data_IF_885001674247
#
_entry.id   IF_885001674247
#
_cell.length_a   1.000
_cell.length_b   1.000
_cell.length_c   1.000
_cell.angle_alpha   90.00
_cell.angle_beta   90.00
_cell.angle_gamma   90.00
#
_symmetry.space_group_name_H-M   'P 1'
#
loop_
_entity.id
_entity.type
_entity.pdbx_description
1 polymer ?
#
# COMPACT_ATOMS: atom_id res chain seq x y z
N UNK A 1 8.96 29.36 44.66
CA UNK A 1 8.67 28.19 45.76
C UNK A 1 7.24 27.41 45.42
N UNK A 2 7.38 26.40 46.05
CA UNK A 2 7.65 25.21 44.69
C UNK A 2 6.49 24.07 45.18
N UNK A 3 6.78 23.02 44.45
CA UNK A 3 6.30 21.33 44.70
C UNK A 3 5.23 21.12 44.04
N UNK A 4 5.02 20.09 43.14
CA UNK A 4 5.76 18.79 43.61
C UNK A 4 6.10 18.28 42.17
N UNK A 5 7.22 17.18 42.54
CA UNK A 5 7.84 15.72 42.01
C UNK A 5 7.27 14.42 42.38
N UNK A 6 7.22 13.61 41.68
CA UNK A 6 7.53 12.22 41.93
C UNK A 6 8.66 12.08 41.17
N UNK A 7 9.71 11.52 41.60
CA UNK A 7 10.31 10.45 40.93
C UNK A 7 10.35 9.05 41.23
N UNK A 8 10.47 8.01 40.42
CA UNK A 8 10.88 6.56 40.60
C UNK A 8 12.14 5.79 39.07
N UNK A 9 13.26 6.45 39.64
CA UNK A 9 14.49 5.11 40.13
C UNK A 9 14.59 4.02 38.99
N UNK A 10 15.79 4.56 38.82
CA UNK A 10 16.17 3.44 37.70
C UNK A 10 17.27 2.56 38.83
N UNK A 11 17.56 1.36 39.18
CA UNK A 11 18.25 0.97 39.81
C UNK A 11 18.76 -0.29 38.39
N UNK A 12 20.00 0.08 37.80
CA UNK A 12 21.29 -0.52 37.72
C UNK A 12 21.39 -2.07 38.67
N UNK A 13 21.75 -3.33 37.56
CA UNK A 13 22.54 -4.14 38.19
C UNK A 13 21.77 -5.60 38.29
N UNK A 14 22.33 -6.40 37.27
CA UNK A 14 22.56 -7.66 37.37
C UNK A 14 23.00 -8.63 36.46
N UNK A 15 25.00 -8.15 36.20
CA UNK A 15 25.43 -8.97 35.53
C UNK A 15 26.06 -10.66 36.28
N UNK A 16 25.85 -11.87 35.48
CA UNK A 16 26.56 -12.68 35.52
C UNK A 16 26.05 -13.84 35.00
N UNK A 17 26.31 -14.64 33.63
CA UNK A 17 26.87 -15.27 33.87
C UNK A 17 26.10 -16.93 34.14
N UNK A 18 26.30 -17.93 33.05
CA UNK A 18 26.19 -19.31 32.44
C UNK A 18 25.10 -20.10 32.28
N UNK A 19 25.77 -20.24 30.43
CA UNK A 19 26.88 -21.86 30.45
C UNK A 19 25.55 -22.89 29.77
N UNK A 20 26.06 -23.39 28.41
CA UNK A 20 25.51 -24.23 27.71
C UNK A 20 24.73 -25.44 28.54
N UNK A 21 23.30 -25.97 27.86
CA UNK A 21 22.44 -26.89 27.84
C UNK A 21 21.97 -27.30 25.97
N UNK A 22 22.60 -28.37 25.73
CA UNK A 22 22.03 -28.66 24.59
C UNK A 22 21.01 -29.57 24.61
N UNK A 23 19.98 -28.96 23.90
CA UNK A 23 18.97 -29.70 23.98
C UNK A 23 18.33 -29.34 21.98
N UNK A 24 18.83 -30.60 21.45
CA UNK A 24 18.06 -30.79 20.37
C UNK A 24 16.25 -30.48 20.33
N UNK A 25 15.70 -30.12 19.78
CA UNK A 25 14.71 -29.48 19.44
C UNK A 25 14.17 -29.90 18.04
N UNK A 26 13.05 -30.94 17.91
CA UNK A 26 12.82 -31.09 16.58
C UNK A 26 11.76 -30.27 16.33
N UNK A 27 12.47 -29.67 14.63
CA UNK A 27 11.67 -28.89 13.77
C UNK A 27 10.43 -29.37 13.86
N UNK A 28 9.37 -28.28 14.11
CA UNK A 28 7.92 -28.51 14.06
C UNK A 28 7.12 -28.42 12.57
N UNK A 29 6.83 -29.53 12.49
CA UNK A 29 5.82 -30.10 10.89
C UNK A 29 5.11 -28.52 10.42
N UNK A 30 5.13 -28.48 8.89
CA UNK A 30 3.77 -26.81 9.14
C UNK A 30 2.95 -27.25 9.09
N UNK A 31 2.12 -26.86 10.36
CA UNK A 31 0.42 -27.09 9.96
C UNK A 31 -0.27 -26.36 11.29
N UNK A 32 0.30 -25.66 11.90
CA UNK A 32 -0.59 -25.37 13.77
C UNK A 32 -0.62 -23.41 13.52
N UNK A 33 -1.32 -22.77 12.22
CA UNK A 33 -1.71 -21.66 12.15
C UNK A 33 -2.87 -20.81 12.46
N UNK A 34 -3.90 -22.16 12.87
CA UNK A 34 -5.41 -22.14 12.74
C UNK A 34 -5.67 -22.09 14.03
N UNK A 35 -5.69 -20.71 14.80
CA UNK A 35 -6.95 -20.42 15.99
C UNK A 35 -6.35 -18.84 16.55
N UNK A 36 -6.15 -18.00 15.71
CA UNK A 36 -6.15 -16.89 16.30
C UNK A 36 -7.31 -15.35 16.15
N UNK A 37 -7.86 -15.71 14.59
CA UNK A 37 -8.50 -15.06 13.97
C UNK A 37 -10.28 -14.77 14.22
N UNK A 38 -10.38 -15.60 15.39
CA UNK A 38 -11.81 -15.68 15.94
C UNK A 38 -12.51 -14.10 17.05
N UNK A 39 -11.65 -13.39 16.99
CA UNK A 39 -12.17 -11.99 17.80
C UNK A 39 -11.41 -10.68 17.45
N UNK A 40 -12.60 -9.98 17.77
CA UNK A 40 -11.86 -8.38 17.16
C UNK A 40 -11.41 -7.53 15.80
N UNK A 41 -12.31 -7.82 15.29
CA UNK A 41 -12.47 -6.82 14.01
C UNK A 41 -13.64 -6.25 14.04
N UNK A 42 -14.21 -5.31 14.58
CA UNK A 42 -15.52 -4.40 14.51
C UNK A 42 -16.06 -3.48 15.46
N UNK A 43 -14.78 -3.11 16.34
CA UNK A 43 -15.72 -2.23 17.26
C UNK A 43 -15.81 -0.44 16.70
N UNK A 44 -16.92 -0.17 15.91
CA UNK A 44 -17.46 1.19 15.75
C UNK A 44 -17.46 1.94 17.17
N UNK A 45 -16.49 2.75 17.78
CA UNK A 45 -16.73 3.62 18.92
C UNK A 45 -17.46 4.47 18.78
N UNK A 46 -18.89 4.32 19.19
CA UNK A 46 -19.94 5.04 19.69
C UNK A 46 -19.54 5.95 20.73
N UNK A 47 -19.30 7.37 20.35
CA UNK A 47 -19.14 8.08 21.57
C UNK A 47 -20.80 8.30 22.25
N UNK A 48 -20.89 7.84 23.62
CA UNK A 48 -22.54 8.23 24.17
C UNK A 48 -21.84 10.12 24.76
N UNK A 49 -22.77 11.07 24.53
CA UNK A 49 -22.40 12.11 25.14
C UNK A 49 -23.62 11.85 26.11
N UNK A 50 -22.92 11.85 27.60
CA UNK A 50 -23.52 12.04 28.60
C UNK A 50 -23.54 13.76 29.15
N UNK A 51 -24.90 14.67 28.58
CA UNK A 51 -25.26 15.51 30.17
C UNK A 51 -26.02 15.13 30.40
N UNK A 52 -26.28 15.69 31.88
CA UNK A 52 -27.39 15.14 32.83
C UNK A 52 -27.46 16.11 33.74
N UNK A 53 -28.74 17.35 32.88
CA UNK A 53 -28.42 18.63 33.74
C UNK A 53 -29.87 17.91 34.40
N UNK A 54 -30.54 17.89 35.26
CA UNK A 54 -31.46 17.92 36.38
C UNK A 54 -32.15 19.34 36.71
N UNK A 55 -33.03 19.36 36.09
CA UNK A 55 -34.13 21.00 36.49
C UNK A 55 -35.95 20.57 36.60
N UNK A 56 -35.94 20.27 37.98
CA UNK A 56 -37.37 20.04 38.18
C UNK A 56 -38.51 21.03 37.59
N UNK A 57 -39.29 20.71 37.02
CA UNK A 57 -40.86 21.69 37.14
C UNK A 57 -42.24 20.47 37.09
N UNK A 58 -42.76 21.34 38.18
CA UNK A 58 -44.03 20.71 38.18
C UNK A 58 -45.28 20.55 37.34
N UNK A 59 -46.57 19.69 37.37
CA UNK A 59 -47.83 19.90 35.96
C UNK A 59 -48.67 20.89 36.27
N UNK A 60 -48.84 20.82 35.01
CA UNK A 60 -50.39 21.46 34.40
C UNK A 60 -50.77 21.43 33.03
N UNK A 61 -51.73 20.49 33.03
CA UNK A 61 -52.88 21.15 31.80
C UNK A 61 -52.76 20.23 30.79
N UNK A 62 -53.58 18.86 30.51
CA UNK A 62 -54.24 18.87 29.30
C UNK A 62 -54.93 19.92 28.08
N UNK A 63 -54.08 19.39 26.81
CA UNK A 63 -55.07 19.57 25.41
C UNK A 63 -54.27 18.76 24.56
N UNK A 64 -55.57 17.72 24.19
CA UNK A 64 -55.32 17.15 22.97
C UNK A 64 -55.52 18.03 21.32
N UNK A 65 -54.34 17.44 20.44
CA UNK A 65 -54.43 17.65 19.20
C UNK A 65 -53.94 16.44 18.15
N UNK A 66 -54.91 15.52 17.82
CA UNK A 66 -54.89 14.52 16.42
C UNK A 66 -54.56 14.94 15.29
N UNK A 67 -52.93 15.90 15.49
CA UNK A 67 -51.99 15.48 13.85
C UNK A 67 -50.95 15.14 14.84
N UNK A 68 -50.33 14.01 14.31
CA UNK A 68 -48.97 13.59 14.84
C UNK A 68 -48.79 12.35 14.56
N UNK A 69 -49.93 11.14 14.04
CA UNK A 69 -49.38 10.05 13.71
C UNK A 69 -48.85 9.81 12.11
N UNK A 70 -49.43 10.71 10.82
CA UNK A 70 -49.28 10.78 9.75
C UNK A 70 -47.98 11.45 9.22
N UNK A 71 -47.96 12.10 9.54
CA UNK A 71 -46.62 13.37 9.58
C UNK A 71 -45.22 12.54 10.16
N UNK A 72 -45.43 12.07 11.56
CA UNK A 72 -44.62 11.20 12.42
C UNK A 72 -43.74 10.35 11.52
N UNK A 73 -45.20 9.52 10.91
CA UNK A 73 -44.61 8.43 10.15
C UNK A 73 -43.77 8.32 9.42
N UNK A 74 -44.67 9.61 7.76
CA UNK A 74 -43.95 10.30 6.76
C UNK A 74 -42.23 10.51 7.25
N UNK A 75 -42.01 11.08 8.16
CA UNK A 75 -41.07 11.44 8.57
C UNK A 75 -39.80 10.37 9.39
N UNK A 76 -40.39 9.84 9.69
CA UNK A 76 -39.48 8.67 10.48
C UNK A 76 -39.43 7.57 9.03
N UNK A 77 -40.22 7.21 8.14
CA UNK A 77 -39.88 7.04 7.10
C UNK A 77 -38.40 7.55 6.03
N UNK A 78 -38.94 8.58 6.01
CA UNK A 78 -37.53 9.65 5.05
C UNK A 78 -36.66 9.55 6.38
N UNK A 79 -36.47 9.59 7.44
CA UNK A 79 -35.36 9.57 8.09
C UNK A 79 -34.25 8.54 7.78
N UNK A 80 -35.37 7.23 8.46
CA UNK A 80 -34.96 5.62 7.49
C UNK A 80 -34.18 5.26 6.15
N UNK A 81 -35.09 6.01 5.72
CA UNK A 81 -34.59 6.17 3.86
C UNK A 81 -33.44 6.91 3.61
N UNK A 82 -33.27 8.20 4.35
CA UNK A 82 -32.10 8.76 4.09
C UNK A 82 -30.81 7.97 4.89
N UNK A 83 -31.15 7.54 6.09
CA UNK A 83 -30.15 6.50 6.79
C UNK A 83 -30.09 5.62 5.75
N UNK A 84 -30.85 4.18 5.23
CA UNK A 84 -30.48 3.63 4.74
C UNK A 84 -29.59 4.26 3.56
N UNK A 85 -30.28 5.12 2.58
CA UNK A 85 -29.60 5.84 1.48
C UNK A 85 -27.93 6.06 2.52
N UNK A 86 -27.59 6.73 3.22
CA UNK A 86 -26.48 6.70 3.91
C UNK A 86 -25.59 5.79 4.16
N UNK A 87 -26.24 4.85 4.69
CA UNK A 87 -25.72 3.57 5.06
C UNK A 87 -25.73 3.05 3.92
N UNK A 88 -25.83 2.61 2.74
CA UNK A 88 -26.02 2.30 1.61
C UNK A 88 -24.84 2.78 0.51
N UNK A 89 -24.68 4.63 0.47
CA UNK A 89 -23.65 5.51 0.05
C UNK A 89 -21.97 4.86 1.21
N UNK A 90 -22.21 4.83 2.23
CA UNK A 90 -21.73 4.36 3.15
C UNK A 90 -20.36 2.92 2.54
N UNK A 91 -21.72 1.80 2.64
CA UNK A 91 -21.03 0.40 2.07
C UNK A 91 -20.28 0.74 0.54
N UNK A 92 -21.01 2.02 0.10
CA UNK A 92 -20.61 1.74 -1.68
C UNK A 92 -19.10 2.65 -1.61
N UNK A 93 -18.62 2.99 -0.46
CA UNK A 93 -17.90 3.70 -0.48
C UNK A 93 -16.68 3.16 0.66
N UNK A 94 -16.93 2.45 1.20
CA UNK A 94 -16.25 1.35 2.20
C UNK A 94 -16.03 -0.19 1.60
N UNK A 95 -15.00 -0.24 0.86
CA UNK A 95 -14.28 -1.36 1.25
C UNK A 95 -15.26 -3.00 1.40
N UNK A 96 -15.31 -3.55 0.43
CA UNK A 96 -16.34 -5.06 0.33
C UNK A 96 -15.37 -5.96 1.09
N UNK A 97 -15.24 -5.93 2.32
CA UNK A 97 -14.69 -6.88 2.70
C UNK A 97 -15.00 -8.70 2.49
N UNK A 98 -16.29 -8.32 1.99
CA UNK A 98 -17.14 -10.04 1.61
C UNK A 98 -16.33 -10.07 0.27
N UNK A 99 -15.96 -9.13 -1.02
CA UNK A 99 -15.50 -9.46 -1.88
C UNK A 99 -13.79 -10.49 -1.82
N UNK A 100 -13.20 -9.30 -0.22
CA UNK A 100 -11.83 -9.77 -0.04
C UNK A 100 -12.00 -10.88 0.62
N UNK A 101 -12.48 -11.25 1.40
CA UNK A 101 -13.02 -12.39 2.37
C UNK A 101 -13.25 -13.83 0.87
N UNK A 102 -13.96 -13.66 -0.14
CA UNK A 102 -14.67 -14.24 -1.01
C UNK A 102 -12.69 -14.49 -1.95
N UNK A 103 -12.00 -13.59 -2.25
CA UNK A 103 -10.85 -13.77 -2.80
C UNK A 103 -10.17 -14.69 -2.07
N UNK A 104 -9.98 -14.06 -0.87
CA UNK A 104 -8.67 -14.70 0.35
C UNK A 104 -9.64 -16.53 0.21
N UNK A 105 -10.54 -16.63 0.48
CA UNK A 105 -10.99 -17.88 1.00
C UNK A 105 -11.10 -18.53 -0.73
N UNK A 106 -11.28 -18.15 -1.78
CA UNK A 106 -10.43 -18.50 -3.19
C UNK A 106 -9.37 -18.89 -3.38
N UNK A 107 -8.61 -18.56 -2.89
CA UNK A 107 -7.21 -18.61 -2.91
C UNK A 107 -6.88 -20.01 -1.80
N UNK A 108 -7.59 -19.44 -0.77
CA UNK A 108 -7.42 -20.89 0.96
C UNK A 108 -8.31 -21.72 0.40
N UNK A 109 -9.76 -22.34 -0.44
CA UNK A 109 -10.19 -22.90 -0.57
C UNK A 109 -9.47 -24.01 -1.26
N UNK A 110 -8.45 -23.26 -2.92
CA UNK A 110 -7.70 -23.70 -3.67
C UNK A 110 -6.07 -24.21 -2.57
N UNK A 111 -5.84 -23.92 -1.66
CA UNK A 111 -4.65 -24.14 -0.33
C UNK A 111 -5.11 -25.83 0.19
N UNK A 112 -6.08 -26.15 -0.39
CA UNK A 112 -6.70 -27.61 0.15
C UNK A 112 -6.21 -28.99 -0.44
N UNK A 113 -6.64 -28.26 -1.28
CA UNK A 113 -6.27 -29.17 -2.63
C UNK A 113 -5.16 -28.90 -4.13
N UNK A 114 -5.17 -27.42 -4.63
CA UNK A 114 -3.89 -27.17 -5.04
C UNK A 114 -3.73 -25.31 -5.31
N UNK A 115 -2.91 -25.04 -4.47
CA UNK A 115 -2.08 -24.22 -5.30
C UNK A 115 -1.51 -24.59 -6.30
N UNK A 116 -1.74 -25.98 -7.21
CA UNK A 116 -1.17 -26.01 -8.11
C UNK A 116 -0.35 -25.63 -9.59
N UNK A 117 -1.44 -24.49 -10.06
CA UNK A 117 -1.18 -23.36 -10.50
C UNK A 117 -1.05 -21.50 -9.83
N UNK A 118 0.16 -21.17 -9.85
CA UNK A 118 0.09 -19.63 -10.24
C UNK A 118 -0.52 -18.56 -10.75
N UNK A 119 -1.12 -17.62 -10.65
CA UNK A 119 -2.06 -16.70 -11.06
C UNK A 119 -1.13 -16.33 -12.02
N UNK A 120 -1.68 -16.19 -13.32
CA UNK A 120 -0.90 -15.83 -14.87
C UNK A 120 -0.79 -13.96 -14.62
N UNK A 121 0.20 -13.52 -14.35
CA UNK A 121 0.59 -12.31 -13.95
C UNK A 121 -0.06 -10.98 -14.74
N UNK A 122 -0.71 -10.10 -13.81
CA UNK A 122 -1.16 -8.83 -14.75
C UNK A 122 -0.33 -7.70 -14.45
N UNK A 123 0.68 -7.30 -15.73
CA UNK A 123 1.52 -6.40 -15.70
C UNK A 123 1.02 -4.71 -15.05
N UNK A 124 -0.14 -4.74 -16.14
CA UNK A 124 -0.57 -3.16 -15.12
C UNK A 124 -1.56 -3.26 -14.20
N UNK A 125 -1.52 -4.12 -13.64
CA UNK A 125 -2.25 -4.24 -11.95
C UNK A 125 -1.31 -3.72 -11.01
N UNK A 126 -1.81 -3.18 -9.84
CA UNK A 126 -1.27 -2.10 -8.75
C UNK A 126 -2.34 -2.04 -7.54
N UNK A 127 -2.10 -2.57 -7.02
CA UNK A 127 -2.97 -3.37 -5.77
C UNK A 127 -2.74 -2.01 -4.83
N UNK A 128 -3.67 -1.02 -4.70
CA UNK A 128 -4.00 0.14 -3.41
C UNK A 128 -3.62 -0.71 -2.16
N UNK A 129 -2.77 -1.03 -0.89
CA UNK A 129 -2.77 -1.74 -0.38
C UNK A 129 -2.53 -0.81 0.93
N UNK A 130 -3.92 0.20 1.48
CA UNK A 130 -3.96 0.61 2.16
C UNK A 130 -3.89 0.27 4.27
N UNK A 131 -4.16 0.26 5.05
CA UNK A 131 -4.47 -0.27 6.27
C UNK A 131 -6.19 -0.99 6.52
N UNK A 132 -6.12 -0.99 5.68
CA UNK A 132 -7.78 -1.95 5.75
C UNK A 132 -7.95 -3.29 4.87
N UNK A 133 -6.78 -3.60 4.44
CA UNK A 133 -6.66 -5.26 3.95
C UNK A 133 -5.80 -5.89 5.16
N UNK A 134 -6.55 -6.83 5.29
CA UNK A 134 -6.01 -8.05 6.28
C UNK A 134 -4.70 -8.85 6.01
N UNK A 135 -4.43 -9.32 4.74
CA UNK A 135 -3.11 -9.75 4.13
C UNK A 135 -2.89 -9.12 2.43
N UNK A 136 -2.35 -8.26 2.60
CA UNK A 136 -2.37 -7.13 1.08
C UNK A 136 -1.26 -7.91 0.21
N UNK A 137 -0.28 -8.27 0.62
CA UNK A 137 0.82 -8.89 -0.27
C UNK A 137 -0.21 -10.10 -0.71
N UNK A 138 -0.73 -11.06 -0.19
CA UNK A 138 -1.09 -12.64 -0.31
C UNK A 138 -2.46 -11.97 -1.28
N UNK A 139 -3.30 -11.20 -1.26
CA UNK A 139 -4.33 -11.18 -2.39
C UNK A 139 -3.97 -9.91 -3.06
N UNK A 140 -2.92 -9.62 -3.51
CA UNK A 140 -2.23 -8.99 -4.46
C UNK A 140 -1.70 -9.95 -5.49
N UNK A 141 -0.73 -10.57 -4.78
CA UNK A 141 -0.14 -11.29 -5.63
C UNK A 141 -0.77 -12.73 -5.85
N UNK A 142 -1.38 -13.56 -5.17
CA UNK A 142 -2.67 -14.32 -5.24
C UNK A 142 -3.63 -13.92 -6.57
N UNK A 143 -4.10 -12.66 -6.39
CA UNK A 143 -4.57 -11.93 -8.27
C UNK A 143 -3.80 -12.34 -8.97
N UNK A 144 -2.51 -12.08 -8.91
CA UNK A 144 -1.43 -11.84 -9.96
C UNK A 144 -0.74 -10.67 -10.60
N UNK A 145 -1.12 -9.78 -8.98
CA UNK A 145 -0.89 -8.02 -9.52
C UNK A 145 0.51 -8.33 -9.59
N UNK A 146 1.43 -6.83 -10.43
CA UNK A 146 2.71 -6.91 -10.73
C UNK A 146 3.29 -5.62 -9.92
N UNK A 147 1.82 -5.00 -9.55
CA UNK A 147 2.36 -3.76 -8.50
C UNK A 147 1.90 -3.97 -7.23
N UNK A 148 2.43 -3.51 -6.13
CA UNK A 148 2.06 -2.80 -4.81
C UNK A 148 1.75 -1.45 -4.20
N UNK A 149 0.90 -0.80 -3.82
CA UNK A 149 1.19 0.25 -3.55
C UNK A 149 0.85 0.61 -2.09
N UNK A 150 1.69 0.81 -0.85
CA UNK A 150 1.52 1.02 0.71
C UNK A 150 1.74 2.85 0.76
N UNK A 151 0.81 3.24 1.44
CA UNK A 151 1.09 4.50 2.47
C UNK A 151 1.38 3.81 3.72
N UNK A 152 2.72 5.12 3.76
CA UNK A 152 4.05 5.33 4.91
C UNK A 152 3.93 5.90 5.58
N UNK A 153 3.90 5.83 6.99
CA UNK A 153 4.01 7.22 8.08
C UNK A 153 5.68 7.01 8.35
N UNK A 154 5.97 8.00 8.22
CA UNK A 154 8.06 7.92 9.25
C UNK A 154 7.60 8.21 10.80
N UNK A 155 8.87 7.99 11.30
CA UNK A 155 9.48 8.79 12.54
C UNK A 155 10.62 8.53 12.26
N UNK A 156 11.57 9.47 13.55
CA UNK A 156 13.07 9.27 13.23
C UNK A 156 13.63 7.85 13.30
N UNK A 157 12.91 6.97 13.40
CA UNK A 157 13.83 5.58 13.53
C UNK A 157 13.08 4.36 12.47
N UNK A 158 11.61 4.68 12.11
CA UNK A 158 10.58 3.70 11.03
C UNK A 158 9.75 4.40 10.43
N UNK A 159 9.35 3.27 9.42
CA UNK A 159 8.27 3.25 8.73
C UNK A 159 7.34 2.51 9.14
N UNK A 160 5.97 3.25 9.37
CA UNK A 160 4.80 2.64 9.87
C UNK A 160 3.83 2.51 8.42
N UNK A 161 3.07 1.82 8.41
CA UNK A 161 2.11 1.29 7.15
C UNK A 161 0.42 2.54 7.48
N UNK A 162 0.59 2.33 6.53
CA UNK A 162 -0.37 3.59 7.14
C UNK A 162 -0.21 5.79 6.73
N UNK A 163 -1.39 6.20 6.50
CA UNK A 163 -1.49 7.53 6.27
C UNK A 163 -1.49 8.45 7.82
N UNK A 164 -1.11 7.30 8.85
CA UNK A 164 -0.55 8.21 10.29
C UNK A 164 -0.21 7.15 11.26
N UNK A 165 0.55 7.48 12.59
CA UNK A 165 1.34 6.26 12.79
C UNK A 165 0.58 5.43 13.69
N UNK A 166 1.27 3.90 13.46
CA UNK A 166 0.72 2.99 13.49
C UNK A 166 1.61 2.36 14.23
N UNK A 167 1.37 1.22 14.70
CA UNK A 167 1.96 -0.25 15.23
C UNK A 167 2.48 -0.99 14.78
N UNK A 168 2.27 -1.00 12.98
CA UNK A 168 2.64 -1.40 12.07
C UNK A 168 3.37 -1.59 11.18
N UNK A 169 5.25 -2.39 11.31
CA UNK A 169 6.15 -1.51 10.42
C UNK A 169 6.31 -1.95 9.18
N UNK A 170 6.53 -1.54 8.34
CA UNK A 170 6.79 -1.72 6.68
C UNK A 170 8.01 -2.53 6.33
N UNK A 171 9.03 -2.76 7.19
CA UNK A 171 10.04 -3.80 7.46
C UNK A 171 9.44 -4.67 7.60
N UNK A 172 8.66 -5.10 8.47
CA UNK A 172 7.91 -6.67 9.06
C UNK A 172 6.74 -7.07 7.86
N UNK A 173 5.82 -6.17 7.69
CA UNK A 173 4.94 -6.51 6.66
C UNK A 173 4.74 -6.68 5.74
N UNK A 174 5.87 -5.66 4.82
CA UNK A 174 5.96 -5.26 3.40
C UNK A 174 7.31 -5.86 3.10
N UNK A 175 8.51 -5.32 3.82
CA UNK A 175 10.04 -5.67 3.22
C UNK A 175 10.36 -7.42 3.11
N UNK A 176 10.27 -7.39 4.13
CA UNK A 176 10.60 -8.99 4.78
C UNK A 176 9.45 -10.02 4.10
N UNK A 177 8.07 -9.82 4.19
CA UNK A 177 7.49 -10.91 3.32
C UNK A 177 7.86 -10.75 2.03
N UNK A 178 8.39 -9.61 1.19
CA UNK A 178 8.33 -10.00 -0.35
C UNK A 178 9.94 -10.26 -0.20
N UNK A 179 10.60 -10.27 0.08
CA UNK A 179 11.86 -10.55 0.30
C UNK A 179 12.17 -12.32 -0.02
N UNK A 180 11.03 -12.66 1.27
CA UNK A 180 10.64 -13.97 1.63
C UNK A 180 10.27 -15.35 0.47
N UNK A 181 9.27 -14.51 -0.71
CA UNK A 181 8.82 -14.88 -1.77
C UNK A 181 9.44 -14.68 -2.47
N UNK A 182 10.64 -13.50 -2.95
CA UNK A 182 11.29 -13.53 -4.05
C UNK A 182 12.92 -14.96 -3.56
N UNK A 183 13.27 -14.80 -2.37
CA UNK A 183 13.79 -15.46 -2.46
C UNK A 183 13.63 -17.55 -2.57
N UNK A 184 12.55 -17.42 -2.69
CA UNK A 184 11.76 -18.91 -2.79
C UNK A 184 11.65 -18.76 -4.19
N UNK A 185 11.30 -17.81 -5.24
CA UNK A 185 11.09 -18.08 -6.46
C UNK A 185 12.66 -18.14 -7.26
N UNK A 186 13.36 -17.62 -6.35
CA UNK A 186 15.12 -16.72 -7.03
C UNK A 186 14.75 -15.84 -8.44
N UNK A 187 14.29 -15.32 -8.00
CA UNK A 187 13.46 -14.13 -9.25
C UNK A 187 12.20 -13.38 -8.68
N UNK A 188 11.51 -13.48 -10.10
CA UNK A 188 10.05 -12.60 -10.02
C UNK A 188 8.98 -12.98 -8.93
N UNK A 189 8.59 -12.11 -7.94
CA UNK A 189 7.58 -12.85 -7.68
C UNK A 189 6.95 -13.94 -7.40
N UNK A 190 6.00 -13.83 -9.23
CA UNK A 190 4.86 -15.35 -9.30
C UNK A 190 6.14 -15.88 -10.67
N UNK A 191 6.08 -17.25 -10.37
CA UNK A 191 6.92 -18.08 -10.77
C UNK A 191 6.28 -17.93 -12.49
N UNK A 192 5.20 -17.39 -12.92
CA UNK A 192 4.96 -17.97 -14.21
C UNK A 192 5.55 -16.45 -15.15
N UNK A 193 5.70 -15.50 -14.42
CA UNK A 193 7.31 -14.86 -15.17
C UNK A 193 8.23 -14.84 -16.06
N UNK A 194 8.90 -16.15 -15.40
CA UNK A 194 9.76 -16.48 -15.77
C UNK A 194 9.53 -17.44 -17.51
N UNK A 195 8.09 -17.20 -17.74
CA UNK A 195 8.23 -18.18 -18.70
C UNK A 195 7.02 -17.26 -19.87
N UNK A 196 6.56 -16.74 -18.73
CA UNK A 196 5.39 -15.49 -19.91
C UNK A 196 6.43 -14.34 -20.37
N UNK A 197 7.34 -14.24 -19.44
CA UNK A 197 8.15 -12.49 -19.54
C UNK A 197 7.24 -11.64 -19.21
N UNK A 198 6.20 -11.94 -18.75
CA UNK A 198 5.66 -10.97 -18.24
C UNK A 198 5.88 -10.34 -16.52
N UNK A 199 5.71 -8.99 -16.26
CA UNK A 199 5.68 -9.31 -14.89
C UNK A 199 7.49 -10.07 -13.83
N UNK A 200 8.01 -9.55 -14.98
CA UNK A 200 9.54 -9.59 -14.52
C UNK A 200 10.50 -9.22 -13.31
N UNK A 201 9.39 -8.05 -12.75
CA UNK A 201 10.01 -7.21 -11.58
C UNK A 201 8.86 -6.93 -11.44
N UNK A 202 8.30 -6.88 -10.06
CA UNK A 202 7.47 -6.67 -9.28
C UNK A 202 7.70 -4.79 -8.69
N UNK A 203 6.35 -3.83 -8.75
CA UNK A 203 6.63 -2.76 -7.99
C UNK A 203 6.43 -2.49 -6.91
N UNK A 204 7.34 -1.91 -6.32
CA UNK A 204 6.64 -1.69 -4.86
C UNK A 204 6.73 0.15 -4.73
N UNK A 205 5.44 0.56 -5.07
CA UNK A 205 5.34 1.93 -4.67
C UNK A 205 4.99 2.34 -3.44
N UNK A 206 5.99 3.27 -2.43
CA UNK A 206 5.68 3.42 -1.64
C UNK A 206 5.52 5.04 -1.19
N UNK A 207 4.15 5.29 -1.30
CA UNK A 207 3.25 6.77 -0.79
C UNK A 207 3.61 7.38 0.23
N UNK A 208 4.36 8.45 0.60
CA UNK A 208 5.29 8.96 1.72
C UNK A 208 3.98 10.08 2.44
N UNK A 209 3.24 10.08 3.24
CA UNK A 209 2.08 10.59 4.20
C UNK A 209 2.71 11.54 5.60
N UNK A 210 4.00 11.50 5.07
CA UNK A 210 4.81 12.49 6.73
C UNK A 210 6.20 13.31 5.84
N UNK A 211 6.99 13.65 6.47
CA UNK A 211 8.54 13.64 6.05
C UNK A 211 8.90 13.42 4.90
N UNK A 212 9.22 13.76 3.59
CA UNK A 212 9.45 12.89 2.53
C UNK A 212 11.11 12.49 3.01
N UNK A 213 12.16 14.05 3.14
CA UNK A 213 13.49 13.33 3.39
C UNK A 213 13.54 12.38 4.59
N UNK A 214 13.09 12.12 5.62
CA UNK A 214 13.05 11.06 6.91
C UNK A 214 13.07 10.02 6.17
N UNK A 215 11.32 10.16 5.48
CA UNK A 215 10.57 8.52 5.05
C UNK A 215 11.74 8.55 4.12
N UNK A 216 12.53 8.92 3.18
CA UNK A 216 13.37 8.37 2.13
C UNK A 216 14.47 7.76 3.10
N UNK A 217 15.18 8.60 4.00
CA UNK A 217 16.41 8.19 4.97
C UNK A 217 16.04 6.61 5.52
N UNK A 218 14.48 6.72 6.02
CA UNK A 218 14.61 5.36 6.93
C UNK A 218 14.25 4.72 5.46
N UNK A 219 13.89 4.69 4.61
CA UNK A 219 13.51 3.43 3.78
C UNK A 219 14.47 2.89 3.23
N UNK A 220 15.60 3.77 2.80
CA UNK A 220 17.23 3.45 2.21
C UNK A 220 17.91 1.89 2.57
N UNK A 221 17.66 2.58 4.45
CA UNK A 221 17.94 1.95 5.44
C UNK A 221 17.52 0.66 5.79
N UNK A 222 16.33 0.51 4.95
CA UNK A 222 15.45 -1.04 5.65
C UNK A 222 15.46 -1.33 4.08
N UNK A 223 15.71 -0.75 3.40
CA UNK A 223 15.58 -1.34 1.75
C UNK A 223 17.22 -2.41 1.91
N UNK A 224 18.30 -1.81 2.08
CA UNK A 224 19.64 -2.10 2.39
C UNK A 224 19.87 -3.42 3.32
N UNK A 225 18.88 -2.95 4.37
CA UNK A 225 19.23 -4.47 6.21
C UNK A 225 18.76 -5.51 4.60
N UNK A 226 17.66 -5.31 4.54
CA UNK A 226 16.91 -6.45 3.81
C UNK A 226 17.36 -7.05 2.52
N UNK A 227 18.42 -6.86 1.75
CA UNK A 227 19.18 -7.07 0.53
C UNK A 227 20.32 -7.34 1.72
N UNK A 228 21.11 -7.10 2.38
CA UNK A 228 22.17 -7.55 3.16
C UNK A 228 21.54 -9.13 3.84
N UNK A 229 19.86 -8.98 4.83
CA UNK A 229 19.54 -9.96 5.44
C UNK A 229 19.31 -11.17 4.15
N UNK A 230 19.22 -11.08 3.29
CA UNK A 230 19.17 -12.50 2.21
C UNK A 230 20.41 -12.43 1.36
N UNK A 231 21.42 -11.52 1.14
CA UNK A 231 22.46 -12.00 0.92
C UNK A 231 22.60 -11.59 -1.20
N UNK A 232 21.10 -10.79 -1.11
CA UNK A 232 21.13 -10.79 -2.46
C UNK A 232 19.85 -9.12 -2.50
N UNK A 233 20.06 -8.44 -3.81
CA UNK A 233 19.67 -7.25 -4.21
C UNK A 233 17.86 -7.83 -4.31
N UNK A 234 16.89 -7.78 -3.69
CA UNK A 234 15.71 -8.51 -3.73
C UNK A 234 15.25 -7.34 -3.98
N UNK A 235 15.71 -5.98 -3.52
CA UNK A 235 14.91 -4.45 -4.04
C UNK A 235 16.30 -4.10 -4.56
N UNK A 236 15.56 -3.54 -6.05
CA UNK A 236 16.77 -2.99 -7.19
C UNK A 236 17.43 -1.74 -6.58
N UNK A 237 19.12 -1.75 -6.30
CA UNK A 237 19.73 -0.85 -6.52
C UNK A 237 20.33 0.16 -7.56
N UNK A 238 20.78 1.22 -7.57
CA UNK A 238 21.43 1.82 -8.36
C UNK A 238 22.53 2.39 -8.14
N UNK A 239 23.14 3.22 -9.24
CA UNK A 239 24.43 3.50 -8.98
C UNK A 239 24.08 4.95 -9.38
N UNK A 240 25.39 5.98 -8.86
CA UNK A 240 24.90 7.29 -8.62
C UNK A 240 24.88 7.61 -10.09
N UNK A 241 24.98 6.87 -11.34
CA UNK A 241 24.45 7.44 -12.82
C UNK A 241 23.26 6.81 -12.63
N UNK A 242 22.08 6.42 -12.27
CA UNK A 242 20.90 6.15 -11.98
C UNK A 242 20.42 4.24 -12.84
N UNK A 243 22.31 3.97 -13.10
CA UNK A 243 22.65 2.43 -13.72
C UNK A 243 22.09 0.98 -12.57
N UNK A 244 21.10 0.52 -12.75
CA UNK A 244 20.54 -0.84 -11.77
C UNK A 244 21.83 -1.75 -11.77
N UNK A 245 22.03 -1.93 -10.33
CA UNK A 245 23.46 -2.91 -10.34
C UNK A 245 22.90 -4.10 -10.49
N UNK A 246 23.27 -5.16 -11.51
CA UNK A 246 23.29 -6.15 -11.56
C UNK A 246 23.50 -7.35 -10.76
N UNK A 247 21.95 -7.84 -10.66
CA UNK A 247 22.06 -9.28 -9.63
C UNK A 247 22.16 -10.96 -10.01
N UNK A 248 23.94 -10.92 -9.96
CA UNK A 248 23.77 -12.25 -11.01
C UNK A 248 23.39 -13.41 -10.30
N UNK A 249 22.96 -13.24 -8.70
CA UNK A 249 22.21 -14.83 -8.31
C UNK A 249 20.57 -15.00 -9.03
N UNK A 250 20.40 -13.96 -9.84
CA UNK A 250 19.01 -13.84 -10.59
C UNK A 250 19.32 -14.04 -12.11
N UNK A 251 18.30 -14.85 -12.78
CA UNK A 251 18.61 -15.39 -14.25
C UNK A 251 17.81 -13.85 -14.99
N UNK A 252 18.62 -13.14 -15.70
CA UNK A 252 18.58 -11.89 -16.14
C UNK A 252 18.94 -10.36 -15.79
N UNK A 253 19.67 -10.75 -14.48
CA UNK A 253 20.34 -9.73 -13.63
C UNK A 253 19.76 -8.65 -12.85
N UNK A 254 18.36 -8.36 -13.38
CA UNK A 254 17.12 -7.82 -12.78
C UNK A 254 16.72 -8.10 -10.95
N UNK A 255 16.97 -7.19 -10.22
CA UNK A 255 15.97 -7.79 -8.71
C UNK A 255 14.53 -7.60 -9.21
N UNK A 256 14.29 -8.38 -8.25
CA UNK A 256 12.83 -9.02 -7.99
C UNK A 256 11.63 -7.89 -7.94
N UNK A 257 12.29 -6.67 -7.09
CA UNK A 257 11.64 -6.17 -7.48
C UNK A 257 11.75 -4.37 -7.39
N UNK A 258 11.38 -3.65 -8.28
CA UNK A 258 11.33 -2.09 -8.17
C UNK A 258 10.81 -1.18 -7.31
N UNK A 259 11.48 -0.83 -6.48
CA UNK A 259 10.72 0.68 -5.07
C UNK A 259 10.75 1.73 -6.13
N UNK A 260 9.79 2.45 -5.56
CA UNK A 260 9.37 3.73 -6.35
C UNK A 260 8.73 4.76 -5.57
N UNK A 261 9.03 5.93 -4.56
CA UNK A 261 9.08 6.51 -3.83
C UNK A 261 8.06 7.92 -4.37
N UNK A 262 6.24 7.43 -3.75
CA UNK A 262 5.48 8.61 -4.14
C UNK A 262 5.54 9.85 -3.31
N UNK A 263 4.39 10.60 -3.22
CA UNK A 263 4.13 11.54 -1.94
C UNK A 263 4.81 12.44 -1.49
N UNK A 264 5.66 12.83 -2.31
CA UNK A 264 7.26 13.84 -2.33
C UNK A 264 6.93 15.21 -2.56
N UNK A 265 6.91 15.52 -1.53
CA UNK A 265 6.89 17.34 -1.72
C UNK A 265 7.69 18.03 -2.37
N UNK A 266 6.75 18.58 -3.39
CA UNK A 266 7.85 18.94 -4.80
C UNK A 266 9.35 19.91 -4.43
N UNK A 267 8.76 20.77 -3.86
CA UNK A 267 10.22 21.56 -3.26
C UNK A 267 11.57 20.65 -2.87
N UNK A 268 11.31 19.35 -2.64
CA UNK A 268 11.92 18.51 -1.40
C UNK A 268 12.27 17.74 -2.93
N UNK A 269 11.92 17.65 -4.05
CA UNK A 269 11.99 16.40 -5.00
C UNK A 269 14.09 17.27 -5.60
N UNK A 270 14.58 18.18 -5.63
CA UNK A 270 15.64 18.28 -6.19
C UNK A 270 16.91 18.02 -5.22
N UNK A 271 16.32 18.28 -3.86
CA UNK A 271 17.34 17.59 -2.63
C UNK A 271 17.13 15.94 -2.65
N UNK A 272 16.20 15.61 -2.54
CA UNK A 272 16.11 14.10 -2.48
C UNK A 272 16.67 13.43 -4.02
N UNK A 273 16.94 14.01 -4.86
CA UNK A 273 17.40 13.52 -5.93
C UNK A 273 18.82 13.39 -5.72
N UNK A 274 19.44 14.67 -5.52
CA UNK A 274 21.13 14.76 -5.01
C UNK A 274 21.42 14.29 -3.91
N UNK A 275 20.37 13.91 -2.68
CA UNK A 275 20.82 13.06 -1.65
C UNK A 275 20.98 11.86 -2.25
N UNK A 276 20.32 11.05 -2.99
CA UNK A 276 20.09 9.68 -4.03
C UNK A 276 21.25 9.64 -4.97
N UNK A 277 21.95 10.57 -5.16
CA UNK A 277 23.22 10.49 -5.78
C UNK A 277 24.21 10.42 -5.48
N UNK A 278 24.39 11.61 -4.24
CA UNK A 278 25.15 11.66 -3.51
C UNK A 278 25.47 11.13 -2.15
N UNK A 279 24.98 10.96 -1.75
CA UNK A 279 24.90 10.85 0.14
C UNK A 279 25.04 9.43 0.02
N UNK A 280 24.99 8.23 -0.66
CA UNK A 280 25.29 7.21 -0.50
C UNK A 280 26.36 6.61 0.03
N UNK A 281 26.84 5.55 1.05
CA UNK A 281 28.01 5.69 1.53
C UNK A 281 29.06 4.94 0.72
N UNK A 282 28.71 3.86 0.10
CA UNK A 282 28.66 2.82 -1.10
C UNK A 282 28.59 3.59 -2.76
N UNK A 283 27.46 4.79 -2.87
CA UNK A 283 27.50 5.39 -3.84
C UNK A 283 26.07 4.52 -4.76
N UNK A 284 25.32 3.46 -3.85
CA UNK A 284 23.86 3.28 -4.47
C UNK A 284 22.69 3.38 -3.91
N UNK A 285 21.86 3.42 -4.50
CA UNK A 285 20.62 3.72 -4.08
C UNK A 285 19.27 2.61 -3.86
N UNK A 286 18.78 2.00 -3.55
CA UNK A 286 17.51 1.34 -3.47
C UNK A 286 16.18 1.80 -4.32
N UNK A 287 15.71 2.78 -4.46
CA UNK A 287 14.73 3.33 -4.78
C UNK A 287 14.86 4.18 -5.77
N UNK A 288 13.71 4.67 -6.61
CA UNK A 288 13.16 5.66 -7.66
C UNK A 288 12.44 6.62 -7.05
N UNK A 289 12.60 7.85 -7.95
CA UNK A 289 11.00 8.97 -7.47
C UNK A 289 10.02 8.58 -8.73
N UNK A 290 8.83 8.57 -7.85
CA UNK A 290 7.62 8.91 -8.73
C UNK A 290 7.64 10.83 -8.74
N UNK A 291 7.37 11.45 -10.54
CA UNK A 291 7.33 12.62 -10.83
C UNK A 291 5.97 12.97 -10.52
N UNK A 292 5.33 14.14 -10.46
CA UNK A 292 4.22 14.63 -10.48
C UNK A 292 3.56 15.63 -12.29
N UNK A 293 2.73 15.25 -13.42
CA UNK A 293 2.42 15.67 -13.82
C UNK A 293 1.58 16.94 -13.64
N UNK A 294 2.17 17.57 -14.57
CA UNK A 294 1.26 19.28 -14.63
C UNK A 294 1.84 20.15 -13.47
N UNK A 295 2.38 19.46 -12.32
CA UNK A 295 3.58 20.20 -11.50
C UNK A 295 4.84 20.24 -12.12
N UNK A 296 5.80 21.45 -11.96
CA UNK A 296 6.95 21.49 -12.41
C UNK A 296 8.17 20.46 -12.29
N UNK A 297 7.51 19.16 -12.16
CA UNK A 297 8.41 17.96 -12.36
C UNK A 297 8.01 16.73 -13.32
N UNK A 298 7.38 16.47 -13.91
CA UNK A 298 6.87 16.17 -14.76
C UNK A 298 8.05 16.00 -16.29
N UNK A 299 8.52 17.14 -16.25
CA UNK A 299 10.37 17.04 -16.88
C UNK A 299 11.18 17.93 -16.54
N UNK A 300 11.60 17.53 -15.00
CA UNK A 300 13.07 18.56 -14.26
C UNK A 300 13.67 18.82 -15.19
N UNK A 301 13.75 19.63 -15.46
CA UNK A 301 15.33 20.75 -15.73
C UNK A 301 16.88 20.23 -14.63
N UNK A 302 16.27 19.50 -13.67
CA UNK A 302 17.29 18.92 -12.61
C UNK A 302 18.03 17.74 -13.16
N UNK A 303 18.86 17.47 -13.31
CA UNK A 303 19.74 16.71 -13.78
C UNK A 303 19.49 15.25 -12.58
N UNK A 304 19.68 15.57 -11.52
CA UNK A 304 20.01 14.31 -10.58
C UNK A 304 18.61 13.84 -10.29
N UNK A 305 17.54 14.38 -10.65
CA UNK A 305 15.99 14.16 -10.89
C UNK A 305 15.87 13.18 -11.74
N UNK A 306 16.23 13.48 -13.02
CA UNK A 306 16.34 12.81 -14.02
C UNK A 306 17.03 11.10 -14.01
N UNK A 307 17.88 11.49 -13.10
CA UNK A 307 18.42 10.01 -13.38
C UNK A 307 18.25 8.80 -11.96
N UNK A 308 17.00 9.63 -11.32
CA UNK A 308 16.86 8.90 -10.35
C UNK A 308 14.89 8.70 -10.22
N UNK A 309 14.41 9.32 -11.06
CA UNK A 309 12.90 9.52 -11.79
C UNK A 309 12.90 8.43 -12.56
N UNK A 310 12.22 7.10 -12.42
CA UNK A 310 11.53 6.55 -13.21
C UNK A 310 9.96 6.19 -13.42
N UNK A 311 9.20 7.14 -12.92
CA UNK A 311 7.95 6.74 -13.06
C UNK A 311 7.00 8.60 -12.93
N UNK A 312 6.10 8.65 -13.34
CA UNK A 312 5.35 9.92 -13.15
C UNK A 312 3.80 9.81 -12.79
N UNK A 313 3.48 10.23 -12.17
CA UNK A 313 1.99 10.26 -11.95
C UNK A 313 0.96 11.11 -11.59
N UNK A 314 -0.30 11.27 -12.19
CA UNK A 314 -0.85 12.39 -12.09
C UNK A 314 -2.18 11.82 -11.37
N UNK A 315 -3.28 13.21 -10.92
CA UNK A 315 -4.09 13.09 -10.78
C UNK A 315 -5.34 12.73 -11.78
N UNK A 316 -6.72 11.76 -11.69
CA UNK A 316 -7.49 11.73 -12.77
C UNK A 316 -8.22 12.92 -12.92
N UNK A 317 -8.39 13.39 -14.22
CA UNK A 317 -9.11 14.64 -14.91
C UNK A 317 -9.50 14.19 -16.11
N UNK A 318 -10.89 13.43 -15.82
CA UNK A 318 -11.47 13.13 -17.26
C UNK A 318 -11.42 14.77 -18.29
N UNK A 319 -11.12 15.79 -17.69
CA UNK A 319 -11.31 16.83 -18.52
C UNK A 319 -9.57 17.21 -19.13
N UNK A 320 -9.03 16.84 -18.43
CA UNK A 320 -7.69 17.08 -19.09
C UNK A 320 -7.29 15.82 -19.57
N UNK A 321 -7.80 15.04 -19.42
CA UNK A 321 -7.09 13.35 -19.57
C UNK A 321 -8.59 12.57 -20.10
N UNK A 322 -8.78 13.10 -21.63
CA UNK A 322 -9.45 12.67 -22.41
C UNK A 322 -8.94 12.27 -23.32
N UNK A 323 -9.77 11.37 -24.77
CA UNK A 323 -9.35 10.58 -25.63
C UNK A 323 -7.98 10.89 -26.38
N UNK A 324 -7.55 11.98 -26.93
CA UNK A 324 -6.07 12.19 -28.19
C UNK A 324 -5.33 12.58 -26.66
N UNK A 325 -5.88 13.75 -25.56
CA UNK A 325 -4.82 14.03 -24.41
C UNK A 325 -3.94 13.50 -23.97
N UNK A 326 -5.22 12.28 -23.21
CA UNK A 326 -4.62 11.19 -22.62
C UNK A 326 -3.65 10.54 -23.31
N UNK A 327 -3.54 9.83 -24.61
CA UNK A 327 -3.18 9.17 -25.08
C UNK A 327 -1.70 10.25 -25.29
N UNK A 328 -1.89 11.45 -25.84
CA UNK A 328 -0.52 12.12 -25.93
C UNK A 328 0.29 12.56 -24.85
N UNK A 329 -0.15 12.26 -23.55
CA UNK A 329 0.56 12.65 -22.48
C UNK A 329 0.95 11.19 -21.58
N UNK A 330 0.56 9.72 -22.13
CA UNK A 330 1.13 8.85 -21.86
C UNK A 330 2.50 8.63 -23.17
N UNK A 331 2.38 8.88 -24.22
CA UNK A 331 3.60 9.02 -24.89
C UNK A 331 4.37 9.65 -24.91
N UNK A 332 4.13 10.85 -24.52
CA UNK A 332 5.19 11.86 -23.72
C UNK A 332 6.01 11.19 -22.51
N UNK A 333 4.76 10.82 -21.39
CA UNK A 333 5.98 10.12 -20.46
C UNK A 333 7.38 8.88 -20.93
N UNK A 334 6.42 8.26 -22.02
CA UNK A 334 7.27 6.90 -22.65
C UNK A 334 8.46 7.95 -23.42
N UNK A 335 8.17 8.24 -23.86
CA UNK A 335 9.39 9.30 -25.21
C UNK A 335 10.49 9.58 -24.04
N UNK A 336 10.42 9.97 -22.47
CA UNK A 336 11.30 10.18 -21.99
C UNK A 336 11.63 9.24 -20.58
N UNK A 337 11.47 8.05 -21.19
CA UNK A 337 10.83 6.38 -20.41
C UNK A 337 10.71 6.29 -19.38
N UNK A 338 9.70 6.86 -19.11
CA UNK A 338 9.15 7.56 -17.35
C UNK A 338 7.99 6.33 -17.99
N UNK A 339 7.46 5.18 -16.53
CA UNK A 339 6.01 4.64 -16.63
C UNK A 339 5.18 6.06 -16.26
N UNK A 340 3.93 5.32 -16.46
CA UNK A 340 3.05 6.47 -16.05
C UNK A 340 1.72 5.86 -15.46
N UNK A 341 1.36 6.39 -14.55
CA UNK A 341 -0.17 5.85 -13.47
C UNK A 341 -0.89 7.40 -13.42
N UNK A 342 -2.31 7.16 -13.33
CA UNK A 342 -3.22 8.20 -12.52
C UNK A 342 -3.58 7.52 -11.47
N UNK A 343 -3.81 8.51 -10.43
CA UNK A 343 -4.54 8.04 -9.04
C UNK A 343 -5.71 9.05 -9.05
N UNK A 344 -6.98 8.99 -8.01
CA UNK A 344 -8.13 8.71 -7.97
C UNK A 344 -8.82 8.81 -9.08
N UNK A 345 -8.84 7.63 -9.94
CA UNK A 345 -9.46 6.81 -11.05
C UNK A 345 -11.14 6.45 -10.95
N UNK A 346 -11.85 6.24 -11.86
CA UNK A 346 -13.13 5.70 -11.33
C UNK A 346 -13.00 4.13 -11.16
N UNK A 347 -13.30 3.60 -10.34
CA UNK A 347 -13.04 1.83 -10.24
C UNK A 347 -14.04 1.54 -11.34
N UNK A 348 -13.91 1.15 -12.37
CA UNK A 348 -14.70 0.81 -13.45
C UNK A 348 -14.40 0.16 -14.62
N UNK A 349 -14.65 -0.70 -15.70
CA UNK A 349 -14.84 -1.65 -16.72
C UNK A 349 -14.57 -0.24 -18.12
N UNK A 350 -15.14 0.82 -17.78
CA UNK A 350 -15.05 2.24 -18.57
C UNK A 350 -13.56 2.34 -19.42
N UNK A 351 -13.72 2.94 -17.36
CA UNK A 351 -12.30 3.70 -17.37
C UNK A 351 -10.83 2.93 -17.24
N UNK A 352 -11.19 1.76 -16.81
CA UNK A 352 -10.19 0.87 -17.02
C UNK A 352 -9.46 0.40 -18.85
N UNK A 353 -10.66 0.12 -19.40
CA UNK A 353 -10.53 0.16 -20.89
C UNK A 353 -9.61 1.52 -21.46
N UNK A 354 -10.27 2.33 -20.99
CA UNK A 354 -9.73 3.79 -21.47
C UNK A 354 -8.39 3.99 -21.44
N UNK A 355 -7.96 3.53 -19.76
CA UNK A 355 -6.60 3.98 -19.44
C UNK A 355 -5.78 2.68 -20.05
N UNK A 356 -6.17 1.43 -20.30
CA UNK A 356 -5.33 0.14 -20.86
C UNK A 356 -5.11 0.52 -22.30
N UNK A 357 -5.93 1.30 -22.90
CA UNK A 357 -6.10 1.55 -24.20
C UNK A 357 -5.29 3.07 -24.60
N UNK A 358 -4.99 3.61 -23.96
CA UNK A 358 -4.35 4.91 -24.19
C UNK A 358 -2.43 4.46 -23.63
N UNK A 359 -2.61 3.26 -22.87
CA UNK A 359 -1.45 2.73 -23.05
C UNK A 359 -0.62 3.00 -21.51
N UNK A 360 -1.53 3.30 -20.56
CA UNK A 360 -1.13 3.69 -18.83
C UNK A 360 0.01 2.22 -18.48
N UNK A 361 0.99 2.67 -17.62
CA UNK A 361 1.52 1.37 -16.94
C UNK A 361 0.71 0.79 -16.22
N UNK A 362 0.26 1.92 -15.23
CA UNK A 362 -0.35 0.90 -13.77
C UNK A 362 -1.73 0.88 -13.36
N UNK A 363 -2.66 0.47 -13.51
CA UNK A 363 -3.63 0.83 -12.91
C UNK A 363 -3.94 0.98 -11.33
N UNK A 364 -3.82 1.80 -10.58
CA UNK A 364 -4.24 1.63 -9.02
C UNK A 364 -5.46 0.92 -9.03
N UNK A 365 -5.50 0.11 -7.94
CA UNK A 365 -6.96 -0.27 -7.49
C UNK A 365 -6.97 -0.25 -5.94
N UNK A 366 -8.52 -0.59 -5.46
CA UNK A 366 -8.81 -1.00 -4.46
C UNK A 366 -10.07 -2.16 -4.15
N UNK A 367 -9.69 -2.39 -5.62
CA UNK A 367 -11.27 -3.49 -6.14
C UNK A 367 -10.09 -4.86 -6.81
N UNK A 368 -9.46 -5.27 -6.07
CA UNK A 368 -8.36 -6.71 -6.25
C UNK A 368 -9.17 -7.51 -7.56
N UNK A 369 -10.58 -7.81 -6.94
CA UNK A 369 -10.90 -9.01 -7.28
C UNK A 369 -11.98 -8.44 -8.82
N UNK A 370 -12.31 -7.44 -8.91
CA UNK A 370 -12.69 -6.70 -10.03
C UNK A 370 -11.61 -6.41 -11.25
N UNK A 371 -10.61 -6.05 -10.87
CA UNK A 371 -9.41 -5.48 -11.87
C UNK A 371 -8.74 -6.74 -12.30
N UNK A 372 -8.91 -7.82 -11.47
CA UNK A 372 -8.25 -9.13 -11.70
C UNK A 372 -9.35 -9.96 -12.53
N UNK A 373 -10.90 -9.76 -12.63
CA UNK A 373 -11.25 -10.22 -13.20
C UNK A 373 -11.58 -9.55 -15.12
N UNK A 374 -11.31 -8.20 -14.65
CA UNK A 374 -11.34 -7.35 -16.07
C UNK A 374 -10.00 -7.59 -16.79
N UNK A 375 -8.78 -8.07 -16.38
CA UNK A 375 -7.48 -7.98 -16.85
C UNK A 375 -7.42 -9.82 -17.73
N UNK A 376 -7.80 -10.43 -16.30
CA UNK A 376 -7.79 -11.80 -17.28
C UNK A 376 -8.31 -12.10 -18.22
N UNK A 377 -9.44 -11.41 -18.24
CA UNK A 377 -10.87 -11.60 -19.36
C UNK A 377 -9.86 -11.00 -20.58
N UNK A 378 -8.65 -9.98 -20.61
CA UNK A 378 -8.33 -9.67 -21.78
C UNK A 378 -6.93 -10.40 -22.08
N UNK A 379 -7.41 -11.61 -23.15
CA UNK A 379 -6.10 -12.27 -24.00
C UNK A 379 -4.64 -11.33 -24.26
N UNK A 380 -3.59 -11.48 -23.13
CA UNK A 380 -2.54 -10.82 -23.44
C UNK A 380 -1.86 -11.63 -24.57
#
# INVERSE_FOLDING_TARGET
MPSRRCNARVDDDFIERESLVSTTRQEPKPGLWIQALDREVCSCSRKADDESDGESITPKAKRKRKVGLVESCVFVILVCAVLTFALAIQQSSCWNAKDEFGLYNSLIQKTGEEFEKAPFPLAHALSHNDNFQAVPIQLALGAGFCGLEVDVFANKYSLFVGSAESNEKLIDSYLRPLAKVANVSMGPLNPLSIRTGICKQNTLLVDVKSNSVLSWEVLEKQLRSVNAEFGFNVFECYDSRGIPVKEWRIKGGLSPIKVIITGVDLDKVPLLAERMVKDTADGLHCQTLDGRWGDTIAITNDENARRVQSMISARWDPVRFNGDALKNTVHLAHEHNYRIRFWDTPENIETWSMLLEAGVDLISTDRIAGLQAYLSGKKY
#
